data_IF_335152582912
#
_entry.id   IF_335152582912
#
_cell.length_a   1.000
_cell.length_b   1.000
_cell.length_c   1.000
_cell.angle_alpha   90.00
_cell.angle_beta   90.00
_cell.angle_gamma   90.00
#
_symmetry.space_group_name_H-M   'P 1'
#
loop_
_entity.id
_entity.type
_entity.pdbx_description
1 polymer ?
#
# COMPACT_ATOMS: atom_id res chain seq x y z
N UNK A 1 -18.12 3.14 -14.29
CA UNK A 1 -16.54 3.29 -14.13
C UNK A 1 -16.08 3.07 -12.39
N UNK A 2 -15.06 2.22 -12.22
CA UNK A 2 -14.65 1.87 -10.82
C UNK A 2 -14.33 2.99 -10.10
N UNK A 3 -14.55 3.42 -9.24
CA UNK A 3 -13.99 4.52 -7.99
C UNK A 3 -13.04 3.82 -7.16
N UNK A 4 -12.17 4.76 -6.89
CA UNK A 4 -11.17 4.81 -5.73
C UNK A 4 -12.12 4.99 -4.22
N UNK A 5 -11.80 3.69 -3.45
CA UNK A 5 -12.40 3.67 -2.33
C UNK A 5 -11.86 4.60 -1.31
N UNK A 6 -12.10 4.84 -0.14
CA UNK A 6 -11.70 5.59 0.52
C UNK A 6 -10.80 4.23 1.97
N UNK A 7 -9.31 4.82 2.16
CA UNK A 7 -9.02 3.45 3.15
C UNK A 7 -8.43 4.24 4.21
N UNK A 8 -8.21 3.55 5.38
CA UNK A 8 -7.34 3.99 6.20
C UNK A 8 -5.88 3.41 6.38
N UNK A 9 -5.10 3.80 6.83
CA UNK A 9 -3.51 3.02 6.60
C UNK A 9 -3.94 1.42 7.02
N UNK A 10 -4.05 1.24 8.14
CA UNK A 10 -4.29 0.07 8.87
C UNK A 10 -5.19 -1.25 7.55
N UNK A 11 -5.87 -0.71 6.81
CA UNK A 11 -6.61 -0.98 5.29
C UNK A 11 -5.83 -1.49 4.42
N UNK A 12 -4.75 -0.41 4.08
CA UNK A 12 -3.65 -0.59 3.08
C UNK A 12 -2.85 -1.16 3.02
N UNK A 13 -2.23 -1.11 4.99
CA UNK A 13 -0.84 -2.10 5.18
C UNK A 13 -1.74 -3.40 4.76
N UNK A 14 -2.45 -4.05 5.21
CA UNK A 14 -3.45 -5.62 5.23
C UNK A 14 -3.42 -5.93 3.31
N UNK A 15 -3.78 -5.07 2.77
CA UNK A 15 -3.78 -5.52 1.08
C UNK A 15 -2.15 -5.70 0.91
N UNK A 16 -1.09 -4.27 1.33
CA UNK A 16 0.28 -4.95 1.03
C UNK A 16 0.57 -6.50 1.68
N UNK A 17 0.36 -6.32 2.96
CA UNK A 17 0.66 -7.64 3.27
C UNK A 17 0.87 -9.00 3.36
N UNK A 18 -0.80 -8.97 2.65
CA UNK A 18 -1.43 -9.48 1.43
C UNK A 18 -0.84 -10.52 0.20
N UNK A 19 0.09 -9.01 -0.09
CA UNK A 19 0.76 -9.26 -1.55
C UNK A 19 2.16 -9.82 -1.15
N UNK A 20 2.78 -9.96 0.06
CA UNK A 20 3.73 -10.68 0.29
C UNK A 20 5.12 -9.52 1.23
N UNK A 21 4.16 -8.15 1.22
CA UNK A 21 4.94 -7.04 2.25
C UNK A 21 5.06 -7.63 3.83
N UNK A 22 5.94 -7.40 4.02
CA UNK A 22 5.85 -7.48 5.67
C UNK A 22 6.38 -6.23 6.34
N UNK A 23 6.06 -6.02 7.37
CA UNK A 23 5.80 -5.15 8.22
C UNK A 23 7.11 -4.84 8.71
N UNK A 24 8.29 -4.19 8.69
CA UNK A 24 9.99 -3.98 9.12
C UNK A 24 9.78 -3.16 10.27
N UNK A 25 8.58 -2.42 10.32
CA UNK A 25 9.24 -1.09 11.75
C UNK A 25 7.95 -0.64 11.51
N UNK A 26 7.74 0.68 13.25
CA UNK A 26 6.77 1.19 13.25
C UNK A 26 7.37 2.12 14.10
N UNK A 27 7.54 3.86 13.27
CA UNK A 27 8.12 4.81 14.10
C UNK A 27 6.78 5.96 14.43
N UNK A 28 6.07 6.02 15.39
CA UNK A 28 5.00 6.70 15.32
C UNK A 28 4.03 6.23 15.51
N UNK A 29 3.38 6.85 14.27
CA UNK A 29 2.15 6.57 13.41
C UNK A 29 2.40 6.44 11.61
N UNK A 30 3.54 6.15 11.56
CA UNK A 30 4.46 5.57 10.31
C UNK A 30 5.13 4.19 9.98
N UNK A 31 4.14 3.50 9.61
CA UNK A 31 4.55 1.60 9.74
C UNK A 31 5.76 1.63 8.13
N UNK A 32 6.90 1.57 8.14
CA UNK A 32 7.56 0.84 6.89
C UNK A 32 6.77 -0.66 6.86
N UNK A 33 7.08 -0.84 5.60
CA UNK A 33 7.15 -2.32 5.14
C UNK A 33 8.15 -2.70 3.80
N UNK A 34 8.25 -4.07 3.83
CA UNK A 34 9.48 -4.24 2.76
C UNK A 34 8.84 -5.77 1.79
N UNK A 35 9.06 -5.22 0.57
CA UNK A 35 8.87 -6.33 -0.42
C UNK A 35 10.50 -6.85 -0.91
N UNK A 36 10.76 -8.25 -0.71
CA UNK A 36 12.01 -8.72 -0.98
C UNK A 36 11.40 -9.74 -2.15
N UNK A 37 12.14 -9.21 -3.26
CA UNK A 37 12.18 -9.98 -4.56
C UNK A 37 13.37 -10.45 -5.12
N UNK A 38 14.02 -11.24 -5.22
CA UNK A 38 15.06 -11.95 -6.02
C UNK A 38 16.17 -11.20 -5.09
N UNK A 39 17.28 -10.38 -5.65
CA UNK A 39 18.03 -9.18 -5.22
C UNK A 39 17.86 -8.00 -5.12
N UNK A 40 16.50 -7.46 -5.22
CA UNK A 40 16.09 -6.03 -4.84
C UNK A 40 14.87 -6.41 -3.57
N UNK A 41 14.65 -5.05 -3.21
CA UNK A 41 13.92 -5.05 -2.26
C UNK A 41 13.33 -3.42 -2.62
N UNK A 42 11.50 -3.64 -2.07
CA UNK A 42 11.03 -2.39 -2.36
C UNK A 42 10.66 -2.11 -1.03
N UNK A 43 10.63 -0.58 -1.16
CA UNK A 43 10.51 -0.38 0.77
C UNK A 43 8.90 0.34 0.68
N UNK A 44 7.90 0.67 1.34
CA UNK A 44 7.14 1.35 1.30
C UNK A 44 6.35 2.11 2.79
N UNK A 45 6.57 3.46 3.23
CA UNK A 45 5.88 3.83 4.47
C UNK A 45 4.52 4.09 4.34
N UNK A 46 3.78 3.72 5.07
CA UNK A 46 2.13 3.84 5.10
C UNK A 46 1.85 4.94 6.33
N UNK A 47 1.13 5.48 6.51
CA UNK A 47 0.61 6.80 7.78
C UNK A 47 -0.21 6.08 8.88
N UNK A 48 -0.36 5.50 9.59
CA UNK A 48 -1.56 5.12 10.51
C UNK A 48 -2.57 5.84 10.72
N UNK A 49 -2.95 6.72 9.37
CA UNK A 49 -4.42 7.72 9.76
C UNK A 49 -5.44 7.13 9.13
N UNK A 50 -6.69 7.22 10.20
CA UNK A 50 -7.60 6.96 10.17
C UNK A 50 -8.41 7.00 8.52
N UNK A 51 -8.27 7.87 7.93
CA UNK A 51 -8.55 8.22 7.02
C UNK A 51 -7.24 8.73 5.97
N UNK A 52 -6.79 8.20 4.70
CA UNK A 52 -5.22 8.23 4.42
C UNK A 52 -6.02 9.62 2.92
N UNK A 53 -5.46 10.48 3.07
CA UNK A 53 -5.98 10.97 2.11
C UNK A 53 -5.71 11.20 0.70
N UNK A 54 -6.20 11.73 -0.35
CA UNK A 54 -6.23 11.26 -1.51
C UNK A 54 -5.08 11.41 -2.72
N UNK A 55 -4.34 12.28 -1.79
CA UNK A 55 -2.82 12.59 -2.46
C UNK A 55 -2.61 11.47 -1.55
N UNK A 56 -1.80 11.17 -1.06
CA UNK A 56 -1.13 10.17 -0.36
C UNK A 56 -1.14 9.05 -0.47
N UNK A 57 -2.61 8.87 -1.17
CA UNK A 57 -3.32 7.16 -1.67
C UNK A 57 -2.80 6.99 -2.76
N UNK A 58 -3.13 7.90 -3.38
CA UNK A 58 -2.58 7.83 -5.02
C UNK A 58 -1.10 7.68 -4.86
N UNK A 59 -0.19 8.20 -4.14
CA UNK A 59 1.23 8.12 -4.27
C UNK A 59 1.12 6.14 -4.26
N UNK A 60 0.61 6.09 -2.95
CA UNK A 60 0.64 4.56 -2.45
C UNK A 60 0.11 3.62 -3.37
N UNK A 61 -0.62 3.73 -4.15
CA UNK A 61 -1.40 3.21 -5.47
C UNK A 61 -0.37 2.55 -6.44
N UNK A 62 -0.08 4.30 -6.54
CA UNK A 62 1.00 4.11 -7.80
C UNK A 62 2.20 2.93 -7.17
N UNK A 63 3.02 3.24 -6.05
CA UNK A 63 3.88 2.08 -5.78
C UNK A 63 3.52 0.70 -5.83
N UNK A 64 2.25 0.08 -5.48
CA UNK A 64 1.49 -0.81 -5.38
C UNK A 64 1.43 -1.22 -6.99
N UNK A 65 1.07 -0.61 -8.33
CA UNK A 65 0.68 -0.93 -9.10
C UNK A 65 2.27 -1.12 -9.90
N UNK A 66 3.32 -0.39 -9.36
CA UNK A 66 4.44 -0.82 -9.56
C UNK A 66 5.29 -2.42 -9.69
N UNK A 67 4.81 -2.43 -8.11
CA UNK A 67 5.05 -4.05 -7.88
C UNK A 67 4.08 -5.05 -8.44
N UNK A 68 3.11 -4.98 -8.57
CA UNK A 68 1.52 -6.17 -8.94
C UNK A 68 0.71 -5.59 -9.98
N UNK A 69 0.85 -4.94 -10.58
CA UNK A 69 0.53 -4.55 -12.08
C UNK A 69 -1.01 -3.47 -12.18
N UNK A 70 -1.71 -3.30 -13.22
CA UNK A 70 -2.89 -2.27 -13.31
C UNK A 70 -4.03 -3.15 -12.84
N UNK A 71 -3.93 -4.53 -13.14
CA UNK A 71 -4.97 -5.31 -13.12
C UNK A 71 -5.23 -5.72 -11.05
N UNK A 72 -4.44 -6.22 -10.56
CA UNK A 72 -4.08 -6.29 -9.14
C UNK A 72 -4.57 -4.87 -8.58
N UNK A 73 -4.29 -4.13 -9.07
CA UNK A 73 -4.12 -2.66 -8.24
C UNK A 73 -5.83 -2.06 -8.09
N UNK A 74 -6.03 -2.38 -9.23
CA UNK A 74 -8.02 -2.46 -9.54
C UNK A 74 -8.61 -3.37 -8.85
N UNK A 75 -8.54 -4.67 -8.62
CA UNK A 75 -9.12 -5.20 -7.78
C UNK A 75 -9.26 -5.22 -6.31
N UNK A 76 -7.94 -4.55 -6.33
CA UNK A 76 -7.74 -4.09 -4.51
C UNK A 76 -8.09 -2.30 -3.95
N UNK A 77 -7.81 -2.04 -5.36
CA UNK A 77 -8.32 -0.56 -4.83
C UNK A 77 -9.27 0.44 -5.20
N UNK A 78 -9.84 -0.72 -6.28
CA UNK A 78 -11.26 -0.15 -6.96
C UNK A 78 -12.39 -0.58 -6.88
N UNK A 79 -13.51 -0.37 -6.64
CA UNK A 79 -14.48 -1.10 -6.44
C UNK A 79 -16.08 -0.35 -7.41
#
# INVERSE_FOLDING_TARGET
MPKLRQFSGKEVIKIFQSHGFEVKRTVGSHVRLVLLQDESSFHITIPLHARLKKGTLHGIIKDFELCFGKEETLLCFFS
#
